data_IF_762929244536
#
_entry.id   IF_762929244536
#
_cell.length_a   1.000
_cell.length_b   1.000
_cell.length_c   1.000
_cell.angle_alpha   90.00
_cell.angle_beta   90.00
_cell.angle_gamma   90.00
#
_symmetry.space_group_name_H-M   'P 1'
#
loop_
_entity.id
_entity.type
_entity.pdbx_description
1 polymer ?
#
# COMPACT_ATOMS: atom_id res chain seq x y z
N UNK A 1 -11.36 1.38 -8.96
CA UNK A 1 -9.88 2.40 -8.35
C UNK A 1 -9.61 2.77 -7.11
N UNK A 2 -10.74 2.53 -6.29
CA UNK A 2 -10.52 2.22 -4.72
C UNK A 2 -10.91 1.01 -4.57
N UNK A 3 -9.81 0.47 -3.84
CA UNK A 3 -10.32 -1.29 -2.97
C UNK A 3 -9.99 -0.97 -1.27
N UNK A 4 -11.50 -0.94 -1.24
CA UNK A 4 -11.59 -0.66 0.76
C UNK A 4 -10.46 -1.94 1.60
N UNK A 5 -9.75 -2.68 0.39
CA UNK A 5 -8.85 -3.76 0.75
C UNK A 5 -7.22 -2.84 1.30
N UNK A 6 -7.37 -1.90 0.38
CA UNK A 6 -6.01 -1.08 0.16
C UNK A 6 -5.87 -1.04 1.75
N UNK A 7 -7.00 0.10 2.24
CA UNK A 7 -6.78 0.76 3.68
C UNK A 7 -7.00 -0.27 4.37
N UNK A 8 -7.28 -1.28 4.67
CA UNK A 8 -7.39 -2.49 5.70
C UNK A 8 -5.84 -3.00 5.80
N UNK A 9 -5.29 -3.16 3.91
CA UNK A 9 -3.89 -3.85 4.67
C UNK A 9 -3.03 -2.54 5.18
N UNK A 10 -3.20 -1.31 4.97
CA UNK A 10 -2.13 -0.17 5.63
C UNK A 10 -2.51 -0.25 6.85
N UNK A 11 -3.80 -0.57 7.26
CA UNK A 11 -3.89 -0.57 8.96
C UNK A 11 -3.38 -2.03 9.08
N UNK A 12 -3.48 -2.70 8.84
CA UNK A 12 -3.00 -4.57 9.17
C UNK A 12 -1.29 -3.81 9.54
N UNK A 13 -0.36 -3.58 8.77
CA UNK A 13 0.68 -2.90 8.09
C UNK A 13 0.93 -2.02 9.47
N UNK A 14 0.45 -1.21 9.81
CA UNK A 14 0.76 -0.14 11.02
C UNK A 14 0.25 -0.75 12.13
N UNK A 15 -0.72 -1.58 12.23
CA UNK A 15 -0.97 -2.49 13.69
C UNK A 15 0.28 -3.35 13.98
N UNK A 16 0.57 -4.40 12.80
CA UNK A 16 1.23 -5.70 13.31
C UNK A 16 2.15 -5.59 12.54
N UNK A 17 2.48 -4.77 11.55
CA UNK A 17 4.17 -4.57 11.33
C UNK A 17 4.44 -4.65 9.78
N UNK A 18 5.35 -4.39 8.94
CA UNK A 18 5.42 -4.46 7.74
C UNK A 18 5.42 -5.92 7.29
N UNK A 19 5.97 -6.56 7.62
CA UNK A 19 6.22 -8.66 7.37
C UNK A 19 4.82 -8.79 7.30
N UNK A 20 3.56 -8.62 8.52
CA UNK A 20 1.95 -8.86 8.55
C UNK A 20 1.51 -8.35 7.35
N UNK A 21 1.83 -6.95 7.34
CA UNK A 21 0.88 -6.08 6.37
C UNK A 21 1.40 -6.56 4.74
N UNK A 22 2.76 -7.35 4.45
CA UNK A 22 3.04 -7.84 3.35
C UNK A 22 2.39 -9.09 2.87
N UNK A 23 2.20 -9.73 3.97
CA UNK A 23 1.96 -11.47 4.08
C UNK A 23 0.06 -11.13 3.38
N UNK A 24 -0.58 -10.11 4.19
CA UNK A 24 -1.84 -9.66 3.91
C UNK A 24 -2.13 -8.97 2.54
N UNK A 25 -1.08 -8.80 2.05
CA UNK A 25 -1.34 -8.09 0.66
C UNK A 25 -1.11 -8.86 -0.24
N UNK A 26 -0.20 -9.65 -0.01
CA UNK A 26 -0.18 -11.05 -0.59
C UNK A 26 -1.64 -11.72 -1.37
N UNK A 27 -2.19 -12.17 0.15
CA UNK A 27 -3.34 -12.94 0.19
C UNK A 27 -4.39 -12.46 -0.46
N UNK A 28 -4.76 -11.22 -0.29
CA UNK A 28 -5.61 -10.03 -0.63
C UNK A 28 -5.37 -10.26 -2.71
N UNK A 29 -4.05 -10.18 -2.93
CA UNK A 29 -3.95 -9.83 -4.52
C UNK A 29 -3.91 -11.31 -5.26
N UNK A 30 -3.89 -12.39 -4.40
CA UNK A 30 -4.52 -13.65 -4.84
C UNK A 30 -5.31 -13.68 -4.86
N UNK A 31 -6.49 -13.46 -3.73
CA UNK A 31 -7.74 -13.69 -4.05
C UNK A 31 -8.39 -12.28 -4.85
N UNK A 32 -7.98 -11.59 -5.66
CA UNK A 32 -8.21 -11.04 -6.32
C UNK A 32 -8.26 -11.10 -7.69
N UNK A 33 -7.08 -11.85 -7.80
CA UNK A 33 -6.85 -12.47 -9.59
C UNK A 33 -7.83 -13.19 -10.00
N UNK A 34 -8.93 -14.35 -9.52
CA UNK A 34 -10.02 -14.55 -9.89
C UNK A 34 -11.32 -13.52 -9.71
N UNK A 35 -11.11 -12.87 -8.74
CA UNK A 35 -12.91 -11.67 -8.74
C UNK A 35 -12.78 -10.72 -9.66
N UNK A 36 -11.70 -10.23 -10.17
CA UNK A 36 -11.59 -9.12 -10.89
C UNK A 36 -11.06 -9.73 -12.67
N UNK A 37 -12.05 -9.91 -13.19
CA UNK A 37 -11.63 -10.19 -15.01
C UNK A 37 -11.12 -9.54 -15.46
N UNK A 38 -11.66 -8.02 -15.30
CA UNK A 38 -11.02 -6.76 -16.33
C UNK A 38 -9.25 -6.78 -16.17
N UNK A 39 -8.82 -7.39 -15.12
CA UNK A 39 -7.62 -7.39 -14.72
C UNK A 39 -6.49 -8.96 -14.93
N UNK A 40 -7.76 -9.74 -14.46
CA UNK A 40 -6.79 -11.28 -14.14
C UNK A 40 -5.58 -11.30 -13.30
N UNK A 41 -4.51 -12.04 -13.66
CA UNK A 41 -3.63 -12.02 -12.89
C UNK A 41 -2.40 -11.11 -13.03
N UNK A 42 -2.67 -10.60 -14.00
CA UNK A 42 -1.67 -9.51 -14.59
C UNK A 42 -2.01 -8.33 -13.67
N UNK A 43 -3.27 -7.80 -13.70
CA UNK A 43 -4.08 -7.10 -12.68
C UNK A 43 -3.56 -6.89 -11.10
N UNK A 44 -3.40 -7.91 -10.62
CA UNK A 44 -3.35 -8.52 -9.58
C UNK A 44 -1.99 -8.46 -8.76
N UNK A 45 -0.62 -9.10 -10.31
CA UNK A 45 0.83 -8.74 -9.82
C UNK A 45 0.58 -7.08 -9.39
N UNK A 46 0.74 -6.60 -10.75
CA UNK A 46 0.72 -5.22 -10.94
C UNK A 46 -0.36 -4.45 -9.41
N UNK A 47 -1.44 -4.98 -8.69
CA UNK A 47 -1.77 -4.39 -7.90
C UNK A 47 -0.96 -4.67 -6.51
N UNK A 48 -0.35 -5.87 -6.40
CA UNK A 48 0.24 -6.69 -5.61
C UNK A 48 1.49 -5.44 -5.63
N UNK A 49 2.46 -5.18 -6.28
CA UNK A 49 3.65 -4.59 -6.43
C UNK A 49 3.12 -3.36 -5.66
N UNK A 50 2.23 -2.58 -6.13
CA UNK A 50 1.66 -1.50 -5.46
C UNK A 50 1.61 -1.23 -4.29
N UNK A 51 0.56 -1.98 -4.05
CA UNK A 51 -0.07 -2.23 -2.47
C UNK A 51 1.06 -2.66 -1.40
N UNK A 52 2.13 -3.55 -2.36
CA UNK A 52 3.53 -4.20 -1.26
C UNK A 52 4.37 -3.12 -0.78
N UNK A 53 4.59 -1.90 -2.05
CA UNK A 53 5.33 -0.87 -1.68
C UNK A 53 5.16 0.12 -0.92
N UNK A 54 3.84 0.46 -0.99
CA UNK A 54 2.88 1.19 -0.23
C UNK A 54 2.87 1.01 1.91
N UNK A 55 2.19 -0.68 1.30
CA UNK A 55 2.00 -0.96 2.54
C UNK A 55 3.43 -1.10 3.46
N UNK A 56 5.01 -1.47 2.74
CA UNK A 56 6.37 -1.68 3.48
C UNK A 56 7.02 -0.58 3.90
N UNK A 57 7.03 0.55 2.88
CA UNK A 57 7.18 2.15 2.90
C UNK A 57 6.64 2.89 4.27
N UNK A 58 5.44 2.71 3.97
CA UNK A 58 4.44 3.08 4.81
C UNK A 58 4.54 2.87 6.35
N UNK A 59 4.30 1.37 6.50
CA UNK A 59 4.73 0.49 8.41
C UNK A 59 5.46 0.57 8.81
N UNK A 60 6.99 0.89 7.89
CA UNK A 60 8.35 1.12 8.23
C UNK A 60 8.80 2.35 8.67
N UNK A 61 8.16 3.26 7.95
CA UNK A 61 7.82 4.86 8.85
C UNK A 61 6.93 4.68 9.88
N UNK A 62 5.72 4.45 10.36
CA UNK A 62 5.19 4.72 11.37
C UNK A 62 5.17 3.68 12.32
N UNK A 63 6.35 2.86 12.18
CA UNK A 63 6.79 1.80 13.36
C UNK A 63 7.84 2.71 14.45
N UNK A 64 8.18 3.50 13.22
CA UNK A 64 9.71 4.25 13.78
C UNK A 64 8.90 5.54 14.85
N UNK A 65 7.73 6.10 14.19
CA UNK A 65 7.18 7.29 14.80
C UNK A 65 5.75 6.97 15.08
N UNK A 66 5.00 6.22 16.42
CA UNK A 66 3.74 6.01 16.73
C UNK A 66 2.71 7.39 16.97
N UNK A 67 3.18 8.41 16.01
CA UNK A 67 2.34 9.58 16.39
C UNK A 67 1.09 9.81 15.40
N UNK A 68 0.23 10.61 15.75
CA UNK A 68 -0.84 10.94 14.54
C UNK A 68 0.13 11.37 13.22
N UNK A 69 1.02 12.14 13.87
CA UNK A 69 1.80 13.36 12.63
C UNK A 69 2.41 12.18 11.86
N UNK A 70 3.08 11.51 12.56
CA UNK A 70 4.04 10.33 12.16
C UNK A 70 3.23 9.20 10.94
N UNK A 71 1.48 8.95 11.15
CA UNK A 71 0.90 8.37 10.42
C UNK A 71 1.08 8.72 9.08
N UNK A 72 0.87 10.33 9.12
CA UNK A 72 0.29 11.10 7.60
C UNK A 72 1.82 11.34 7.03
N UNK A 73 2.75 11.40 7.55
CA UNK A 73 4.46 11.47 7.12
C UNK A 73 4.66 9.86 6.34
N UNK A 74 4.74 9.08 7.34
CA UNK A 74 4.53 7.58 6.78
C UNK A 74 3.58 7.51 5.17
N UNK A 75 2.52 7.93 5.43
CA UNK A 75 1.47 7.99 4.09
C UNK A 75 1.86 8.48 3.23
N UNK A 76 2.45 9.82 3.06
CA UNK A 76 3.27 10.67 1.99
C UNK A 76 4.47 9.53 1.57
N UNK A 77 5.31 9.22 2.49
CA UNK A 77 6.38 8.57 2.19
C UNK A 77 6.17 7.51 1.16
N UNK A 78 4.89 6.02 1.50
CA UNK A 78 4.71 5.12 1.24
C UNK A 78 4.04 5.46 -0.31
N UNK A 79 3.12 6.39 -0.36
CA UNK A 79 2.76 7.23 -1.73
C UNK A 79 4.13 7.43 -2.71
N UNK A 80 4.57 7.93 -2.16
CA UNK A 80 6.80 8.21 -3.02
C UNK A 80 6.71 7.13 -3.39
N UNK A 81 7.36 5.75 -2.37
CA UNK A 81 7.72 5.03 -3.04
C UNK A 81 7.14 4.39 -3.53
N UNK A 82 5.56 3.95 -3.93
CA UNK A 82 4.49 3.06 -4.52
C UNK A 82 4.42 3.72 -6.09
N UNK A 83 4.77 4.75 -6.22
CA UNK A 83 5.32 5.46 -7.68
C UNK A 83 6.51 5.32 -8.09
N UNK A 84 7.32 5.41 -7.60
CA UNK A 84 8.56 5.35 -7.86
C UNK A 84 8.93 3.85 -8.07
N UNK A 85 8.52 2.78 -7.74
CA UNK A 85 8.15 0.76 -7.99
C UNK A 85 7.37 1.11 -9.03
N UNK A 86 5.76 2.09 -9.28
CA UNK A 86 5.61 1.47 -10.20
C UNK A 86 5.74 2.16 -11.66
N UNK A 87 6.49 3.21 -11.52
CA UNK A 87 7.12 3.74 -12.71
C UNK A 87 7.46 2.78 -13.28
N UNK A 88 9.03 2.46 -13.32
CA UNK A 88 9.92 0.71 -13.83
C UNK A 88 8.69 -0.09 -13.59
N UNK A 89 8.26 -0.66 -13.06
CA UNK A 89 7.27 -1.44 -12.93
C UNK A 89 6.02 -1.49 -14.44
N UNK A 90 5.69 -0.72 -14.84
CA UNK A 90 4.89 -0.09 -15.92
C UNK A 90 5.56 -0.15 -16.88
N UNK A 91 6.88 0.33 -17.20
CA UNK A 91 7.66 0.45 -18.16
C UNK A 91 8.56 -1.02 -18.64
N UNK A 92 8.54 -1.90 -17.83
CA UNK A 92 9.21 -3.24 -17.73
C UNK A 92 7.81 -4.41 -18.23
N UNK A 93 7.04 -4.03 -17.15
CA UNK A 93 5.42 -5.07 -17.33
C UNK A 93 5.06 -5.07 -18.52
N UNK A 94 4.56 -4.05 -18.50
CA UNK A 94 3.69 -3.38 -19.56
C UNK A 94 3.69 -3.83 -21.24
N UNK A 95 5.02 -3.48 -21.68
CA UNK A 95 5.47 -4.34 -23.42
C UNK A 95 5.23 -5.69 -23.17
N UNK A 96 6.18 -6.80 -21.74
CA UNK A 96 5.95 -7.81 -22.42
C UNK A 96 4.69 -8.57 -22.10
N UNK A 97 3.64 -8.02 -21.35
CA UNK A 97 2.66 -8.52 -21.30
C UNK A 97 2.08 -8.55 -22.60
N UNK A 98 1.24 -6.82 -22.74
CA UNK A 98 0.95 -6.99 -24.17
C UNK A 98 1.16 -6.83 -25.40
N UNK A 99 2.41 -7.94 -25.39
CA UNK A 99 3.83 -7.78 -26.64
C UNK A 99 3.66 -6.38 -27.15
N UNK A 100 3.27 -4.59 -26.77
CA UNK A 100 3.93 -3.73 -27.30
C UNK A 100 5.01 -3.19 -27.48
N UNK A 101 5.57 -2.60 -28.43
CA UNK A 101 7.05 -1.97 -28.22
C UNK A 101 7.11 -0.76 -27.10
N UNK A 102 8.23 -1.12 -26.65
CA UNK A 102 8.50 -0.12 -25.09
C UNK A 102 7.99 1.56 -25.52
N UNK A 103 8.17 1.78 -27.24
CA UNK A 103 8.13 3.21 -27.28
C UNK A 103 6.65 3.82 -27.33
N UNK A 104 5.64 2.86 -27.26
CA UNK A 104 4.51 3.02 -26.95
C UNK A 104 3.84 3.35 -25.64
N UNK A 105 4.62 2.66 -24.42
CA UNK A 105 4.75 2.61 -23.29
C UNK A 105 5.28 4.07 -22.71
N UNK A 106 6.39 4.05 -23.57
CA UNK A 106 7.31 5.61 -23.06
C UNK A 106 6.26 7.08 -23.35
N UNK A 107 5.69 6.57 -25.04
CA UNK A 107 4.84 7.96 -24.75
C UNK A 107 4.08 8.68 -24.09
N UNK A 108 3.50 7.02 -23.21
CA UNK A 108 2.05 7.27 -22.19
C UNK A 108 2.75 7.56 -20.71
N UNK A 109 3.87 7.40 -20.52
CA UNK A 109 4.41 7.05 -19.20
C UNK A 109 4.08 8.10 -18.20
N UNK A 110 4.17 9.36 -18.66
CA UNK A 110 3.82 10.55 -18.14
C UNK A 110 2.27 10.50 -17.39
N UNK A 111 1.42 10.02 -18.64
CA UNK A 111 0.27 10.21 -18.30
C UNK A 111 -0.18 8.58 -17.19
N UNK A 112 0.44 7.70 -17.29
CA UNK A 112 0.62 6.60 -16.42
C UNK A 112 0.88 6.82 -15.12
N UNK A 113 2.22 7.42 -14.54
CA UNK A 113 2.78 8.55 -13.77
C UNK A 113 1.50 9.04 -12.62
N UNK A 114 0.49 9.94 -13.71
CA UNK A 114 0.06 11.02 -12.94
C UNK A 114 -1.34 10.48 -12.61
N UNK A 115 -1.56 9.19 -13.23
CA UNK A 115 -2.80 8.44 -12.90
C UNK A 115 -2.06 7.59 -11.52
N UNK A 116 -1.41 7.13 -11.13
CA UNK A 116 -0.65 6.91 -10.46
C UNK A 116 -1.15 7.35 -8.92
N UNK A 117 -0.06 8.93 -9.40
CA UNK A 117 -0.59 9.96 -7.86
C UNK A 117 -1.79 10.41 -7.75
N UNK A 118 -2.69 10.38 -8.36
CA UNK A 118 -3.94 10.52 -8.76
C UNK A 118 -4.50 9.70 -8.01
N UNK A 119 -4.41 8.41 -7.72
CA UNK A 119 -4.58 7.02 -7.62
C UNK A 119 -4.36 6.96 -5.85
N UNK A 120 -3.20 7.72 -5.68
CA UNK A 120 -2.57 7.45 -4.82
C UNK A 120 -3.20 8.77 -3.62
N UNK A 121 -3.51 9.76 -4.51
CA UNK A 121 -3.87 11.14 -3.83
C UNK A 121 -5.05 11.09 -3.09
N UNK A 122 -5.92 9.90 -3.69
CA UNK A 122 -7.60 9.77 -3.18
C UNK A 122 -7.19 8.85 -2.29
N UNK A 123 -6.37 7.45 -2.47
CA UNK A 123 -6.47 6.91 -1.30
C UNK A 123 -6.03 7.31 -0.22
N UNK A 124 -5.03 8.55 -0.19
CA UNK A 124 -4.49 9.32 1.07
C UNK A 124 -5.60 10.23 1.53
N UNK A 125 -6.47 10.82 0.17
CA UNK A 125 -7.27 12.01 0.76
C UNK A 125 -8.49 11.01 1.34
N UNK A 126 -8.97 10.32 1.13
CA UNK A 126 -10.27 9.16 1.49
C UNK A 126 -9.53 8.66 3.13
N UNK A 127 -8.82 8.14 3.30
CA UNK A 127 -8.32 8.18 4.44
C UNK A 127 -7.75 9.57 5.47
N UNK A 128 -7.57 10.57 4.86
CA UNK A 128 -7.89 11.99 5.84
C UNK A 128 -8.78 12.45 5.74
N UNK A 129 -9.55 12.18 5.42
CA UNK A 129 -11.36 12.87 5.40
C UNK A 129 -12.21 12.45 5.60
N UNK A 130 -11.83 10.50 6.09
CA UNK A 130 -12.87 9.42 6.58
C UNK A 130 -12.51 10.33 8.10
N UNK A 131 -14.12 10.69 8.59
CA UNK A 131 -14.15 11.54 9.96
C UNK A 131 -13.27 10.21 10.98
N UNK A 132 -12.57 10.20 11.88
CA UNK A 132 -12.24 9.74 13.04
C UNK A 132 -11.70 7.99 12.28
N UNK A 133 -10.18 8.07 12.19
CA UNK A 133 -9.69 6.86 12.51
C UNK A 133 -9.59 6.60 14.19
N UNK A 134 -11.00 5.80 14.65
CA UNK A 134 -10.62 5.59 15.74
C UNK A 134 -10.04 3.97 15.81
N UNK A 135 -9.56 3.81 15.08
CA UNK A 135 -8.70 3.04 14.63
C UNK A 135 -7.34 2.77 14.75
N UNK A 136 -6.83 3.51 13.96
CA UNK A 136 -5.34 3.85 14.08
C UNK A 136 -4.79 4.36 15.49
N UNK A 137 -5.63 5.26 16.31
CA UNK A 137 -5.84 6.05 17.35
C UNK A 137 -5.68 4.75 18.18
N UNK A 138 -6.75 3.88 18.33
CA UNK A 138 -6.57 2.60 19.06
C UNK A 138 -5.63 1.39 18.97
N UNK A 139 -5.35 1.52 17.66
CA UNK A 139 -4.29 0.25 17.83
C UNK A 139 -2.99 1.03 17.74
N UNK A 140 -2.43 2.39 17.61
CA UNK A 140 -1.22 3.21 18.31
C UNK A 140 -1.49 3.26 19.77
N UNK A 141 -2.65 2.96 20.40
CA UNK A 141 -2.52 2.57 21.93
C UNK A 141 -2.80 1.18 22.37
N UNK A 142 -3.53 0.60 22.05
CA UNK A 142 -3.44 -0.72 21.80
C UNK A 142 -2.14 -1.20 22.19
N UNK A 143 -1.43 -1.36 20.56
CA UNK A 143 0.11 -1.64 20.67
C UNK A 143 1.12 -1.40 21.52
N UNK A 144 0.87 0.45 22.48
CA UNK A 144 1.73 0.63 23.26
C UNK A 144 1.36 -0.48 24.78
N UNK A 145 0.19 -0.70 25.01
CA UNK A 145 -0.26 -1.63 25.88
C UNK A 145 0.16 -3.03 25.59
N UNK A 146 0.06 -3.66 24.00
CA UNK A 146 0.63 -4.89 24.28
C UNK A 146 1.88 -5.01 23.72
N UNK A 147 3.09 -4.06 23.40
CA UNK A 147 4.35 -4.11 23.58
C UNK A 147 5.01 -3.66 25.43
N UNK A 148 4.07 -2.99 25.93
CA UNK A 148 4.28 -2.50 27.50
C UNK A 148 4.47 -4.05 28.55
N UNK A 149 3.71 -5.15 27.89
CA UNK A 149 3.21 -6.12 28.40
C UNK A 149 3.74 -7.47 27.80
N UNK A 150 4.49 -7.14 26.30
CA UNK A 150 5.67 -8.74 26.05
C UNK A 150 6.82 -8.13 26.69
N UNK A 151 6.95 -6.99 26.92
CA UNK A 151 8.02 -7.06 28.15
C UNK A 151 8.36 -7.92 29.37
N UNK A 152 7.26 -8.05 29.84
CA UNK A 152 6.70 -8.84 31.02
C UNK A 152 6.51 -10.45 31.20
N UNK A 153 6.64 -10.95 30.31
CA UNK A 153 6.39 -12.26 29.61
C UNK A 153 7.87 -13.27 30.61
N UNK A 154 7.79 -13.71 31.48
CA UNK A 154 9.40 -14.61 31.93
C UNK A 154 9.13 -15.49 31.09
N UNK A 155 10.33 -15.78 30.39
CA UNK A 155 10.41 -16.80 29.21
C UNK A 155 10.73 -17.99 29.83
#
# INVERSE_FOLDING_TARGET
MYSPADVALRVAGFALGPKAGLVATAVVCLLQAPLYPEGGWFGAIMHFIASAALVAASSIICSRNRTKRGAHVAMAAGAVAMIAVMTPANLLLIPVFHGLPRSAVVSVIWWIAAFNVLKVSLNVAIAALHPRHPEVNRLLTHNRYLLAHYHHCPS
#
